data_IF_677259096052
#
_entry.id   IF_677259096052
#
_cell.length_a   1.000
_cell.length_b   1.000
_cell.length_c   1.000
_cell.angle_alpha   90.00
_cell.angle_beta   90.00
_cell.angle_gamma   90.00
#
_symmetry.space_group_name_H-M   'P 1'
#
loop_
_entity.id
_entity.type
_entity.pdbx_description
1 polymer ?
#
# COMPACT_ATOMS: atom_id res chain seq x y z
N UNK A 1 13.45 -3.93 -6.09
CA UNK A 1 11.98 -3.80 -5.57
C UNK A 1 11.33 -2.87 -6.53
N UNK A 2 10.30 -2.64 -6.84
CA UNK A 2 9.89 -2.18 -8.21
C UNK A 2 8.28 -1.58 -7.50
N UNK A 3 7.83 0.12 -8.01
CA UNK A 3 7.47 1.29 -7.18
C UNK A 3 6.11 1.05 -8.59
N UNK A 4 4.87 1.43 -7.57
CA UNK A 4 3.46 1.23 -8.80
C UNK A 4 3.25 2.55 -8.53
N UNK A 5 2.04 3.00 -9.66
CA UNK A 5 1.06 3.55 -9.58
C UNK A 5 -0.10 2.71 -9.73
N UNK A 6 -0.33 2.18 -8.86
CA UNK A 6 -2.16 1.09 -9.20
C UNK A 6 -2.73 1.34 -8.19
N UNK A 7 -2.96 2.74 -7.53
CA UNK A 7 -3.75 2.87 -6.73
C UNK A 7 -5.15 3.42 -7.43
N UNK A 8 -6.68 2.88 -7.10
CA UNK A 8 -7.73 2.46 -8.05
C UNK A 8 -8.79 3.00 -6.95
N UNK A 9 -8.22 3.37 -5.90
CA UNK A 9 -9.52 3.98 -4.77
C UNK A 9 -9.08 3.94 -3.18
N UNK A 10 -9.06 5.27 -2.66
CA UNK A 10 -9.26 5.58 -1.53
C UNK A 10 -10.53 5.48 -0.51
N UNK A 11 -10.57 4.84 0.66
CA UNK A 11 -11.82 4.82 1.10
C UNK A 11 -11.79 5.14 3.22
N UNK A 12 -11.89 5.71 4.06
CA UNK A 12 -11.87 5.89 4.89
C UNK A 12 -10.28 5.65 5.36
N UNK A 13 -9.64 4.41 6.23
CA UNK A 13 -8.16 4.18 6.41
C UNK A 13 -7.77 3.70 5.27
N UNK A 14 -8.11 3.04 4.37
CA UNK A 14 -7.92 2.06 3.42
C UNK A 14 -7.70 2.23 2.08
N UNK A 15 -6.47 2.38 1.21
CA UNK A 15 -6.28 2.02 -0.13
C UNK A 15 -6.24 0.62 -1.10
N UNK A 16 -6.72 0.80 -2.09
CA UNK A 16 -7.08 -0.11 -3.05
C UNK A 16 -6.06 -0.30 -4.00
N UNK A 17 -5.22 -1.26 -4.67
CA UNK A 17 -4.02 -1.45 -5.58
C UNK A 17 -4.62 -2.58 -6.36
N UNK A 18 -4.40 -2.29 -7.68
CA UNK A 18 -4.06 -3.73 -9.08
C UNK A 18 -2.64 -4.31 -8.08
N UNK A 19 -3.17 -5.56 -8.60
CA UNK A 19 -2.21 -6.18 -8.16
C UNK A 19 -0.98 -6.33 -9.08
N UNK A 20 0.89 -6.86 -9.05
CA UNK A 20 1.29 -6.35 -9.71
C UNK A 20 2.20 -7.50 -9.89
N UNK A 21 2.50 -8.02 -8.36
CA UNK A 21 3.46 -9.04 -7.48
C UNK A 21 2.48 -9.99 -6.61
N UNK A 22 3.05 -11.15 -6.47
CA UNK A 22 2.61 -11.80 -5.25
C UNK A 22 3.17 -10.72 -4.18
N UNK A 23 1.76 -10.43 -3.33
CA UNK A 23 1.97 -9.87 -1.89
C UNK A 23 1.09 -10.49 -0.73
N UNK A 24 1.57 -11.14 0.33
CA UNK A 24 1.01 -11.61 1.42
C UNK A 24 0.23 -10.72 2.70
N UNK A 25 -0.92 -10.98 3.34
CA UNK A 25 -1.47 -10.91 4.51
C UNK A 25 -0.23 -10.71 5.13
N UNK A 26 -0.24 -9.24 6.05
CA UNK A 26 0.53 -8.57 7.06
C UNK A 26 1.97 -8.08 6.42
N UNK A 27 1.89 -8.18 4.92
CA UNK A 27 3.31 -7.63 4.34
C UNK A 27 3.02 -5.86 4.38
N UNK A 28 4.25 -4.83 4.55
CA UNK A 28 4.58 -3.84 4.72
C UNK A 28 4.42 -2.98 3.58
N UNK A 29 3.76 -1.94 3.21
CA UNK A 29 3.69 -1.14 2.44
C UNK A 29 4.30 0.01 2.47
N UNK A 30 4.75 1.04 1.64
CA UNK A 30 5.76 2.38 1.45
C UNK A 30 4.77 2.87 0.41
N UNK A 31 4.09 4.18 1.02
CA UNK A 31 3.26 5.13 0.24
C UNK A 31 4.10 6.35 -0.13
N UNK A 32 4.63 6.82 -1.40
CA UNK A 32 5.79 8.01 -1.42
C UNK A 32 4.01 9.06 -2.02
N UNK A 33 4.23 9.89 -1.19
CA UNK A 33 3.49 11.01 -1.76
C UNK A 33 4.04 12.24 -2.57
N UNK A 34 3.09 12.71 -3.56
CA UNK A 34 3.70 13.46 -4.80
C UNK A 34 4.49 15.06 -3.83
N UNK A 35 4.16 15.42 -2.35
CA UNK A 35 4.70 15.83 -1.82
C UNK A 35 6.00 15.36 -1.07
N UNK A 36 6.79 14.22 -1.66
CA UNK A 36 7.88 14.10 -0.88
C UNK A 36 7.64 13.00 0.51
N UNK A 37 6.41 13.37 1.14
CA UNK A 37 6.08 12.75 2.32
C UNK A 37 5.55 11.03 2.62
N UNK A 38 6.28 10.58 3.07
CA UNK A 38 5.88 8.89 3.31
C UNK A 38 5.20 8.18 4.21
N UNK A 39 4.12 7.52 3.73
CA UNK A 39 3.72 7.10 4.51
C UNK A 39 3.48 5.59 4.76
N UNK A 40 2.95 4.69 5.90
CA UNK A 40 3.07 3.13 6.07
C UNK A 40 1.89 2.99 6.10
N UNK A 41 1.74 1.60 5.61
CA UNK A 41 0.67 0.51 5.71
C UNK A 41 0.58 -0.87 5.97
N UNK A 42 0.15 -1.68 5.88
CA UNK A 42 -0.26 -3.10 6.08
C UNK A 42 -1.21 -3.58 5.08
N UNK A 43 -0.81 -4.95 4.45
CA UNK A 43 -1.72 -5.18 3.33
C UNK A 43 -2.44 -5.94 4.90
N UNK A 44 -4.32 -5.72 4.39
CA UNK A 44 -5.11 -6.29 5.30
C UNK A 44 -5.60 -7.49 4.12
N UNK A 45 -6.20 -7.54 2.95
CA UNK A 45 -6.53 -8.50 2.35
C UNK A 45 -5.44 -8.42 0.73
N UNK A 46 -5.53 -9.80 -0.18
CA UNK A 46 -4.94 -9.95 -1.35
C UNK A 46 -5.81 -10.90 -1.84
N UNK A 47 -6.53 -10.54 -3.42
CA UNK A 47 -7.57 -11.40 -4.11
C UNK A 47 -6.17 -11.35 -5.59
N UNK A 48 -6.61 -11.71 -6.80
CA UNK A 48 -6.17 -11.88 -8.14
C UNK A 48 -5.86 -10.72 -8.48
N UNK A 49 -6.40 -9.48 -8.53
CA UNK A 49 -6.50 -8.80 -8.88
C UNK A 49 -6.40 -7.01 -8.04
N UNK A 50 -6.73 -7.31 -6.94
CA UNK A 50 -6.86 -6.27 -5.62
C UNK A 50 -5.96 -6.82 -4.82
N UNK A 51 -5.46 -5.35 -4.32
CA UNK A 51 -4.56 -5.61 -2.74
C UNK A 51 -5.25 -4.72 -2.16
N UNK A 52 -5.67 -4.69 -0.66
CA UNK A 52 -6.42 -3.82 -0.02
C UNK A 52 -5.56 -3.49 1.19
N UNK A 53 -4.79 -2.29 1.52
CA UNK A 53 -3.99 -1.74 2.50
C UNK A 53 -4.63 -0.78 3.16
N UNK A 54 -4.41 -1.24 4.42
CA UNK A 54 -4.65 -0.26 5.66
C UNK A 54 -3.42 0.48 6.13
N UNK A 55 -3.75 2.26 6.10
CA UNK A 55 -2.71 2.84 5.84
C UNK A 55 -2.79 3.64 8.11
N UNK A 56 -1.62 3.51 8.16
CA UNK A 56 -1.42 4.00 9.59
C UNK A 56 -1.52 4.79 10.36
N UNK A 57 -0.85 6.38 9.28
CA UNK A 57 -0.84 7.68 9.63
C UNK A 57 -2.05 8.34 8.32
N UNK A 58 -3.28 7.40 8.25
CA UNK A 58 -4.35 7.95 8.03
C UNK A 58 -4.02 8.37 6.44
N UNK A 59 -5.14 8.36 5.45
CA UNK A 59 -5.13 8.38 4.13
C UNK A 59 -4.96 9.67 3.17
N UNK A 60 -4.70 10.61 4.49
CA UNK A 60 -4.79 11.83 4.17
C UNK A 60 -3.86 12.29 2.64
N UNK A 61 -4.13 13.21 1.78
CA UNK A 61 -2.93 13.67 0.94
C UNK A 61 -2.53 12.13 -0.30
N UNK A 62 -3.26 11.04 0.46
CA UNK A 62 -2.92 9.87 -0.99
C UNK A 62 -3.74 10.12 -1.86
N UNK A 63 -3.36 10.15 -3.34
CA UNK A 63 -3.87 10.16 -4.97
C UNK A 63 -3.54 9.00 -5.48
N UNK A 64 -4.10 9.06 -6.56
CA UNK A 64 -3.50 8.18 -8.06
C UNK A 64 -2.11 8.39 -8.24
N UNK A 65 -1.44 9.55 -7.90
CA UNK A 65 -0.32 9.63 -8.32
C UNK A 65 1.11 9.26 -7.65
N UNK A 66 0.46 8.94 -5.96
CA UNK A 66 1.24 8.24 -5.13
C UNK A 66 1.86 6.92 -5.48
N UNK A 67 2.94 6.69 -5.21
CA UNK A 67 3.49 5.18 -5.22
C UNK A 67 3.51 4.39 -4.29
N UNK A 68 3.31 3.25 -4.75
CA UNK A 68 2.98 2.20 -3.66
C UNK A 68 4.25 1.52 -3.43
N UNK A 69 4.92 0.55 -2.72
CA UNK A 69 6.10 -0.19 -2.32
C UNK A 69 5.87 -1.27 -1.75
N UNK A 70 5.88 -2.39 -1.92
CA UNK A 70 5.55 -3.52 -1.55
C UNK A 70 6.78 -3.76 -0.73
N UNK A 71 6.98 -4.11 0.22
CA UNK A 71 8.46 -4.64 1.55
C UNK A 71 8.80 -5.99 1.06
N UNK A 72 7.73 -6.87 1.00
CA UNK A 72 7.82 -8.23 0.78
C UNK A 72 8.34 -9.38 2.11
N UNK A 73 8.48 -8.16 3.29
CA UNK A 73 8.90 -8.63 4.86
C UNK A 73 7.40 -8.68 5.60
N UNK A 74 7.47 -9.68 5.92
CA UNK A 74 6.09 -10.03 7.04
C UNK A 74 6.97 -8.87 8.04
N UNK A 75 6.13 -8.47 8.75
CA UNK A 75 6.77 -7.79 10.65
C UNK A 75 7.45 -8.95 11.09
N UNK A 76 8.79 -9.25 11.37
CA UNK A 76 8.57 -10.29 12.35
C UNK A 76 8.81 -9.31 13.56
N UNK A 77 7.91 -10.08 14.38
CA UNK A 77 8.57 -9.79 15.74
C UNK A 77 9.44 -10.80 16.50
N UNK A 78 10.34 -10.09 16.91
CA UNK A 78 11.47 -10.74 17.69
C UNK A 78 11.36 -10.27 19.23
#
# INVERSE_FOLDING_TARGET
MKEYKTITRVAGPLIFVEKTDPVGYADIVRIALSNGDIKNGQVLDTSDDIVVVQIFEGTAGIDVDSRVKFLGSTLKLN
#
